data_IF_695065939960
#
_entry.id   IF_695065939960
#
_cell.length_a   1.000
_cell.length_b   1.000
_cell.length_c   1.000
_cell.angle_alpha   90.00
_cell.angle_beta   90.00
_cell.angle_gamma   90.00
#
_symmetry.space_group_name_H-M   'P 1'
#
loop_
_entity.id
_entity.type
_entity.pdbx_description
1 polymer ?
#
# COMPACT_ATOMS: atom_id res chain seq x y z
N UNK A 1 -3.42 -11.98 -7.02
CA UNK A 1 -3.25 -10.59 -7.28
C UNK A 1 -3.06 -9.78 -5.33
N UNK A 2 -2.57 -9.16 -5.36
CA UNK A 2 -2.69 -8.11 -4.30
C UNK A 2 -3.09 -6.47 -4.37
N UNK A 3 -3.87 -6.07 -3.98
CA UNK A 3 -4.69 -4.85 -4.08
C UNK A 3 -4.82 -4.30 -2.65
N UNK A 4 -5.26 -3.55 -2.86
CA UNK A 4 -5.37 -2.11 -1.38
C UNK A 4 -5.82 -0.49 -2.06
N UNK A 5 -5.77 0.14 -0.97
CA UNK A 5 -6.37 1.59 -0.37
C UNK A 5 -4.98 2.40 0.10
N UNK A 6 -5.04 3.29 -0.21
CA UNK A 6 -4.56 4.26 0.46
C UNK A 6 -5.10 5.56 0.79
N UNK A 7 -5.21 6.17 2.28
CA UNK A 7 -5.82 7.12 2.52
C UNK A 7 -5.42 7.98 3.56
N UNK A 8 -5.50 9.08 3.45
CA UNK A 8 -4.89 9.58 5.01
C UNK A 8 -6.31 9.27 5.85
N UNK A 9 -6.11 8.51 7.15
CA UNK A 9 -6.93 8.53 8.31
C UNK A 9 -6.71 9.70 9.14
N UNK A 10 -7.52 10.91 9.33
CA UNK A 10 -7.86 11.82 9.34
C UNK A 10 -8.27 12.05 10.93
N UNK A 11 -9.14 11.13 11.21
CA UNK A 11 -9.74 10.64 12.94
C UNK A 11 -8.36 9.80 13.24
N UNK A 12 -7.82 9.42 13.08
CA UNK A 12 -7.17 8.18 13.58
C UNK A 12 -7.84 7.02 14.26
N UNK A 13 -8.87 6.75 13.22
CA UNK A 13 -9.83 5.88 13.62
C UNK A 13 -9.87 4.46 13.05
N UNK A 14 -8.80 4.30 12.20
CA UNK A 14 -8.79 3.09 11.31
C UNK A 14 -8.34 1.30 11.84
N UNK A 15 -8.47 1.86 12.79
CA UNK A 15 -8.16 0.55 14.15
C UNK A 15 -9.81 0.71 14.83
N UNK A 16 -10.96 1.02 14.41
CA UNK A 16 -11.97 0.71 14.85
C UNK A 16 -13.21 0.50 13.90
N UNK A 17 -12.51 1.71 12.70
CA UNK A 17 -13.50 1.57 11.71
C UNK A 17 -12.26 1.32 10.98
N UNK A 18 -13.33 -0.63 9.83
CA UNK A 18 -11.91 -0.77 8.51
C UNK A 18 -12.45 -0.03 7.13
N UNK A 19 -11.29 0.61 6.81
CA UNK A 19 -11.61 1.21 5.69
C UNK A 19 -11.98 2.81 5.94
N UNK A 20 -11.74 3.63 4.64
CA UNK A 20 -11.90 4.99 4.99
C UNK A 20 -13.55 5.38 5.57
N UNK A 21 -13.62 6.47 6.26
CA UNK A 21 -14.83 6.96 6.33
C UNK A 21 -14.89 8.38 5.83
N UNK A 22 -15.90 9.35 6.40
CA UNK A 22 -16.42 10.45 5.81
C UNK A 22 -15.47 11.67 6.35
N UNK A 23 -14.83 11.43 7.16
CA UNK A 23 -13.54 11.96 7.62
C UNK A 23 -11.46 12.12 7.09
N UNK A 24 -11.92 10.89 6.59
CA UNK A 24 -10.62 10.51 5.54
C UNK A 24 -10.58 10.82 4.02
N UNK A 25 -9.55 11.03 3.59
CA UNK A 25 -9.43 11.69 2.13
C UNK A 25 -8.55 10.47 1.02
N UNK A 26 -8.69 10.09 0.30
CA UNK A 26 -7.76 9.12 -0.63
C UNK A 26 -6.48 9.90 -1.15
N UNK A 27 -5.80 8.91 -1.25
CA UNK A 27 -4.07 9.06 -1.35
C UNK A 27 -4.06 8.53 -3.08
N UNK A 28 -4.79 10.06 -4.06
CA UNK A 28 -4.02 9.23 -5.44
C UNK A 28 -2.75 9.98 -6.07
N UNK A 29 -1.93 8.94 -6.65
CA UNK A 29 -0.64 9.33 -7.30
C UNK A 29 -0.08 9.10 -6.15
N UNK A 30 0.29 7.87 -5.12
CA UNK A 30 1.03 7.99 -4.08
C UNK A 30 1.92 6.28 -4.48
N UNK A 31 3.25 6.21 -4.24
CA UNK A 31 4.12 5.19 -5.08
C UNK A 31 3.80 4.04 -3.73
N UNK A 32 3.27 3.10 -4.68
CA UNK A 32 3.37 1.60 -3.77
C UNK A 32 4.30 0.72 -4.34
N UNK A 33 5.39 0.27 -3.49
CA UNK A 33 6.23 -0.72 -4.01
C UNK A 33 5.74 -2.01 -3.71
N UNK A 34 6.29 -3.34 -4.07
CA UNK A 34 5.82 -4.93 -3.74
C UNK A 34 7.39 -5.51 -4.09
N UNK A 35 7.89 -5.62 -2.93
CA UNK A 35 8.86 -7.05 -2.60
C UNK A 35 9.02 -8.58 -2.15
N UNK A 36 9.25 -9.09 -3.04
CA UNK A 36 9.50 -10.16 -2.99
C UNK A 36 10.50 -10.51 -1.45
N UNK A 37 10.03 -11.82 -0.76
CA UNK A 37 10.38 -12.32 0.73
C UNK A 37 11.53 -13.80 0.06
N UNK A 38 12.65 -13.15 0.50
CA UNK A 38 13.02 -15.27 0.12
C UNK A 38 12.95 -15.65 1.31
N UNK A 39 12.36 -17.11 1.37
CA UNK A 39 11.83 -17.69 2.82
C UNK A 39 12.83 -18.67 3.16
N UNK A 40 14.42 -18.93 2.48
CA UNK A 40 15.25 -19.02 2.92
C UNK A 40 16.03 -18.76 3.78
N UNK A 41 16.54 -16.98 3.40
CA UNK A 41 17.42 -16.22 4.18
C UNK A 41 16.77 -14.83 4.90
N UNK A 42 15.81 -14.83 4.16
CA UNK A 42 14.69 -13.48 4.67
C UNK A 42 15.49 -12.05 3.82
N UNK A 43 15.54 -12.34 2.95
CA UNK A 43 16.14 -11.39 1.83
C UNK A 43 14.59 -10.78 1.25
N UNK A 44 15.06 -9.28 1.10
CA UNK A 44 13.88 -8.60 0.64
C UNK A 44 14.38 -8.09 -0.58
N UNK A 45 14.04 -8.44 -1.75
CA UNK A 45 13.99 -7.80 -3.07
C UNK A 45 12.73 -6.79 -3.74
N UNK A 46 13.29 -6.20 -4.50
CA UNK A 46 12.47 -5.22 -5.24
C UNK A 46 11.71 -6.27 -6.39
N UNK A 47 10.46 -6.12 -6.51
CA UNK A 47 9.96 -6.80 -7.93
C UNK A 47 8.99 -5.96 -8.44
N UNK A 48 8.04 -4.88 -8.03
CA UNK A 48 7.50 -4.03 -8.88
C UNK A 48 6.97 -2.51 -8.28
N UNK A 49 6.32 -1.58 -9.01
CA UNK A 49 5.79 -0.70 -8.51
C UNK A 49 4.36 -0.03 -9.15
N UNK A 50 3.30 0.54 -8.35
CA UNK A 50 2.35 1.16 -8.69
C UNK A 50 2.23 2.41 -8.46
N UNK A 51 1.05 3.34 -9.34
CA UNK A 51 0.36 4.41 -8.41
C UNK A 51 -0.62 4.32 -8.32
N UNK A 52 -1.33 4.65 -6.66
CA UNK A 52 -2.71 5.05 -6.28
C UNK A 52 -3.45 5.77 -7.49
N UNK A 53 -4.63 5.14 -7.62
CA UNK A 53 -5.54 5.64 -8.60
C UNK A 53 -6.02 6.97 -7.62
N UNK A 54 -7.33 7.73 -8.51
CA UNK A 54 -8.15 9.22 -8.08
C UNK A 54 -8.68 8.43 -7.17
N UNK A 55 -9.37 7.34 -6.69
CA UNK A 55 -9.78 7.00 -5.55
C UNK A 55 -8.81 6.37 -4.46
N UNK A 56 -7.61 6.45 -4.15
CA UNK A 56 -6.36 5.48 -3.55
C UNK A 56 -6.14 4.30 -4.04
N UNK A 57 -6.52 3.64 -4.61
CA UNK A 57 -6.85 1.96 -4.94
C UNK A 57 -5.40 1.80 -5.68
N UNK A 58 -4.95 0.68 -4.97
CA UNK A 58 -3.74 -0.07 -6.25
C UNK A 58 -3.84 -1.74 -6.24
N UNK A 59 -2.88 -2.04 -7.48
CA UNK A 59 -3.45 -3.71 -7.39
C UNK A 59 -2.20 -4.01 -8.06
N UNK A 60 -1.55 -5.06 -7.71
CA UNK A 60 -0.41 -5.53 -8.31
C UNK A 60 -1.16 -7.32 -9.15
N UNK A 61 -1.73 -7.31 -10.21
CA UNK A 61 -2.12 -8.36 -11.14
C UNK A 61 -1.32 -9.49 -10.98
N UNK A 62 -1.38 -10.94 -11.48
CA UNK A 62 -0.65 -12.02 -11.72
C UNK A 62 0.81 -11.64 -11.24
N UNK A 63 0.53 -11.74 -9.90
CA UNK A 63 1.18 -12.62 -9.33
C UNK A 63 1.87 -13.98 -8.99
N UNK A 64 2.71 -14.61 -8.77
CA UNK A 64 3.26 -15.83 -8.48
C UNK A 64 3.23 -16.45 -7.09
N UNK A 65 3.01 -17.79 -6.66
CA UNK A 65 2.81 -17.47 -5.55
C UNK A 65 4.05 -17.50 -4.26
N UNK A 66 3.71 -17.01 -3.58
CA UNK A 66 5.48 -16.46 -2.53
C UNK A 66 4.51 -15.68 -1.60
N UNK A 67 5.88 -15.25 -0.88
CA UNK A 67 5.62 -14.00 -0.10
C UNK A 67 5.82 -12.90 -0.61
N UNK A 68 5.30 -11.40 0.12
CA UNK A 68 5.38 -10.22 -0.47
C UNK A 68 5.41 -9.60 0.49
N UNK A 69 6.09 -8.55 0.37
CA UNK A 69 6.17 -7.52 1.23
C UNK A 69 5.74 -5.81 0.34
N UNK A 70 4.47 -5.31 0.82
CA UNK A 70 3.95 -4.00 0.13
C UNK A 70 4.38 -2.95 1.20
N UNK A 71 4.89 -1.83 0.74
CA UNK A 71 5.39 -0.73 1.12
C UNK A 71 5.06 0.70 0.45
N UNK A 72 4.33 1.27 1.35
CA UNK A 72 3.89 2.74 0.67
C UNK A 72 5.05 3.63 0.57
N UNK A 73 5.53 4.40 0.11
CA UNK A 73 6.73 5.07 0.05
C UNK A 73 5.81 6.62 0.35
N UNK A 74 6.10 7.03 1.40
CA UNK A 74 5.71 8.32 2.08
C UNK A 74 6.12 9.66 1.82
N UNK A 75 5.03 10.49 1.09
CA UNK A 75 5.85 11.53 0.59
C UNK A 75 6.35 13.12 1.81
N UNK A 76 7.29 13.45 1.51
CA UNK A 76 7.64 14.59 1.86
C UNK A 76 6.55 15.38 2.83
N UNK A 77 6.56 15.55 4.05
CA UNK A 77 5.29 16.37 4.61
C UNK A 77 4.31 16.06 5.36
N UNK A 78 4.40 14.20 5.12
CA UNK A 78 3.29 13.17 5.33
C UNK A 78 3.84 12.45 6.65
N UNK A 79 3.30 12.22 7.64
CA UNK A 79 3.67 11.54 9.10
C UNK A 79 2.53 10.41 8.60
N UNK A 80 3.29 8.88 8.88
CA UNK A 80 2.50 7.87 9.44
C UNK A 80 1.68 7.77 10.47
#
# INVERSE_FOLDING_TARGET
MIDGMLFNDANANAGIVFGMDGADSPLPGWTVELNVVNLLDGTVTFNARTLTDASGNYAFPDLSAGRYLVCEVVQSGWRL
#
